data_IF_487521498121
#
_entry.id   IF_487521498121
#
_cell.length_a   1.000
_cell.length_b   1.000
_cell.length_c   1.000
_cell.angle_alpha   90.00
_cell.angle_beta   90.00
_cell.angle_gamma   90.00
#
_symmetry.space_group_name_H-M   'P 1'
#
loop_
_entity.id
_entity.type
_entity.pdbx_description
1 polymer ?
#
# COMPACT_ATOMS: atom_id res chain seq x y z
N UNK A 1 32.71 6.85 10.19
CA UNK A 1 31.66 6.64 10.53
C UNK A 1 30.71 7.25 10.76
N UNK A 2 30.83 8.14 11.69
CA UNK A 2 30.05 9.17 12.40
C UNK A 2 29.56 10.02 10.90
N UNK A 3 30.00 10.63 9.96
CA UNK A 3 29.51 11.28 9.09
C UNK A 3 28.53 10.10 8.16
N UNK A 4 28.64 9.44 7.89
CA UNK A 4 27.80 8.37 6.97
C UNK A 4 26.37 8.52 7.49
N UNK A 5 26.13 8.15 9.25
CA UNK A 5 24.78 8.04 9.43
C UNK A 5 23.99 9.09 9.73
N UNK A 6 24.79 10.27 10.12
CA UNK A 6 24.30 11.34 10.04
C UNK A 6 23.70 12.17 8.30
N UNK A 7 24.20 11.34 7.30
CA UNK A 7 23.80 11.76 5.93
C UNK A 7 22.54 10.46 5.88
N UNK A 8 22.78 9.50 6.11
CA UNK A 8 21.44 8.90 6.47
C UNK A 8 20.28 9.28 6.75
N UNK A 9 20.27 9.30 7.86
CA UNK A 9 19.44 10.31 8.54
C UNK A 9 18.54 11.55 7.97
N UNK A 10 19.84 12.57 6.93
CA UNK A 10 19.08 13.69 6.45
C UNK A 10 18.41 12.85 4.81
N UNK A 11 18.79 11.77 4.89
CA UNK A 11 18.32 11.55 3.11
C UNK A 11 17.06 10.62 3.57
N UNK A 12 16.76 10.28 4.53
CA UNK A 12 15.86 9.36 5.33
C UNK A 12 14.20 10.33 5.76
N UNK A 13 15.00 11.97 6.15
CA UNK A 13 14.29 12.23 6.32
C UNK A 13 13.49 13.49 5.17
N UNK A 14 14.25 13.48 4.18
CA UNK A 14 13.78 13.79 2.85
C UNK A 14 12.91 13.09 2.67
N UNK A 15 13.51 11.46 2.05
CA UNK A 15 12.58 10.24 1.73
C UNK A 15 11.41 10.23 2.52
N UNK A 16 10.83 10.85 3.61
CA UNK A 16 9.90 10.80 4.22
C UNK A 16 8.96 11.78 3.65
N UNK A 17 9.48 12.77 3.72
CA UNK A 17 8.82 14.07 2.94
C UNK A 17 8.42 14.05 1.83
N UNK A 18 9.13 13.24 0.46
CA UNK A 18 8.45 12.92 -0.84
C UNK A 18 7.69 12.06 -0.47
N UNK A 19 7.73 10.98 0.03
CA UNK A 19 6.34 10.01 0.11
C UNK A 19 5.29 10.67 0.83
N UNK A 20 5.36 11.23 1.99
CA UNK A 20 4.38 12.19 2.18
C UNK A 20 3.43 13.07 1.16
N UNK A 21 4.47 13.76 -0.16
CA UNK A 21 4.29 14.44 -0.77
C UNK A 21 3.56 13.80 -2.24
N UNK A 22 3.62 11.91 -2.17
CA UNK A 22 3.37 11.57 -3.40
C UNK A 22 4.09 11.82 -4.28
N UNK A 23 5.92 12.24 -4.33
CA UNK A 23 6.49 11.91 -4.92
C UNK A 23 7.85 10.85 -4.96
N UNK A 24 7.04 9.68 -5.54
CA UNK A 24 7.52 8.30 -5.31
C UNK A 24 8.87 8.03 -5.90
N UNK A 25 9.02 8.49 -6.87
CA UNK A 25 10.31 8.43 -7.45
C UNK A 25 11.47 9.17 -6.03
N UNK A 26 11.05 10.55 -6.53
CA UNK A 26 12.04 11.06 -5.27
C UNK A 26 12.48 10.24 -3.92
N UNK A 27 11.62 10.15 -3.34
CA UNK A 27 11.28 9.42 -1.97
C UNK A 27 12.19 7.80 -1.91
N UNK A 28 11.79 7.03 -3.43
CA UNK A 28 12.70 6.19 -3.33
C UNK A 28 14.42 6.38 -3.42
N UNK A 29 14.38 7.44 -4.35
CA UNK A 29 16.06 7.37 -4.56
C UNK A 29 16.69 8.31 -2.78
N UNK A 30 16.21 8.87 -2.08
CA UNK A 30 16.23 9.47 -0.86
C UNK A 30 16.64 8.86 -0.04
N UNK A 31 15.41 7.00 0.22
CA UNK A 31 15.89 6.39 0.72
C UNK A 31 16.56 5.37 0.76
N UNK A 32 16.96 5.61 -0.46
CA UNK A 32 17.92 4.37 -1.02
C UNK A 32 19.41 4.85 -0.68
N UNK A 33 19.66 6.33 -1.15
CA UNK A 33 20.83 7.14 -0.20
C UNK A 33 21.32 6.81 1.26
N UNK A 34 19.81 6.65 1.88
CA UNK A 34 19.55 6.41 3.45
C UNK A 34 20.41 5.11 3.61
N UNK A 35 19.84 4.31 2.99
CA UNK A 35 20.35 3.22 2.90
C UNK A 35 21.54 2.52 2.78
N UNK A 36 22.40 3.29 1.99
CA UNK A 36 23.21 3.12 1.23
C UNK A 36 24.46 3.83 2.03
N UNK A 37 24.04 4.89 3.03
CA UNK A 37 24.99 5.15 4.14
C UNK A 37 24.80 4.17 5.43
N UNK A 38 23.87 3.95 5.51
CA UNK A 38 23.74 3.04 7.10
C UNK A 38 22.61 1.47 6.94
N UNK A 39 23.52 0.56 6.14
CA UNK A 39 22.81 -0.36 5.16
C UNK A 39 22.36 -1.51 6.19
N UNK A 40 22.65 -1.44 7.70
CA UNK A 40 22.34 -1.88 8.66
C UNK A 40 20.90 -0.86 9.46
N UNK A 41 20.53 -0.30 9.36
CA UNK A 41 19.37 0.54 10.10
C UNK A 41 18.33 -0.18 9.24
N UNK A 42 17.66 -1.13 10.11
CA UNK A 42 16.06 -1.57 9.80
C UNK A 42 15.16 -0.61 9.38
N UNK A 43 15.17 0.56 10.06
CA UNK A 43 14.04 1.96 9.91
C UNK A 43 14.39 2.04 8.53
N UNK A 44 15.40 2.78 7.82
CA UNK A 44 15.52 2.25 6.61
C UNK A 44 15.17 1.91 5.27
N UNK A 45 15.37 0.76 5.73
CA UNK A 45 14.91 -0.66 5.14
C UNK A 45 13.28 -1.35 4.94
N UNK A 46 12.52 -0.43 5.85
CA UNK A 46 11.01 -0.65 5.96
C UNK A 46 10.85 0.93 5.53
N UNK A 47 11.01 2.03 5.31
CA UNK A 47 11.14 3.11 4.77
C UNK A 47 10.85 2.47 3.12
N UNK A 48 11.94 1.77 2.86
CA UNK A 48 12.67 1.97 1.33
C UNK A 48 11.35 0.43 0.64
N UNK A 49 11.22 -0.37 1.82
CA UNK A 49 10.11 -1.01 1.71
C UNK A 49 9.20 -0.66 1.30
N UNK A 50 8.25 0.47 1.74
CA UNK A 50 6.82 1.04 2.47
C UNK A 50 6.76 1.97 0.76
N UNK A 51 7.86 2.30 0.37
CA UNK A 51 7.95 3.41 -0.83
C UNK A 51 7.65 2.35 -2.16
N UNK A 52 8.72 1.12 -1.95
CA UNK A 52 8.69 0.59 -3.07
C UNK A 52 7.45 -0.22 -3.44
N UNK A 53 6.44 -0.34 -2.58
CA UNK A 53 5.12 -1.36 -2.33
C UNK A 53 4.05 -0.08 -2.87
N UNK A 54 4.50 0.84 -2.00
CA UNK A 54 3.39 1.87 -2.58
C UNK A 54 3.27 2.44 -4.13
N UNK A 55 4.63 2.52 -4.79
CA UNK A 55 4.80 2.64 -6.37
C UNK A 55 4.48 1.52 -6.76
N UNK A 56 3.75 0.34 -6.30
CA UNK A 56 3.91 -0.81 -7.20
C UNK A 56 4.80 -1.79 -7.57
N UNK A 57 6.60 -1.75 -7.14
CA UNK A 57 7.24 -2.48 -7.02
C UNK A 57 7.42 -3.27 -5.85
N UNK A 58 6.53 -4.40 -6.31
CA UNK A 58 6.32 -5.14 -5.15
C UNK A 58 7.61 -6.21 -4.68
N UNK A 59 8.23 -6.26 -5.56
CA UNK A 59 9.69 -6.93 -6.05
C UNK A 59 10.81 -6.44 -5.15
N UNK A 60 11.02 -4.82 -5.42
CA UNK A 60 12.25 -4.73 -4.44
C UNK A 60 11.71 -3.70 -2.93
N UNK A 61 10.36 -3.80 -2.69
CA UNK A 61 9.89 -3.90 -1.56
C UNK A 61 10.13 -5.15 -0.87
N UNK A 62 9.96 -6.09 -1.52
CA UNK A 62 10.44 -7.97 -0.87
C UNK A 62 11.51 -8.16 -0.32
N UNK A 63 12.53 -7.43 -1.36
CA UNK A 63 14.24 -7.66 -1.44
C UNK A 63 14.21 -6.42 -0.25
N UNK A 64 14.43 -5.43 0.00
CA UNK A 64 14.39 -4.23 0.99
C UNK A 64 13.67 -4.98 2.20
N UNK A 65 12.60 -5.53 2.77
CA UNK A 65 12.08 -6.81 3.65
C UNK A 65 13.16 -8.19 3.99
N UNK A 66 13.33 -8.49 2.75
CA UNK A 66 14.52 -9.52 2.96
C UNK A 66 15.39 -9.26 3.90
N UNK A 67 16.16 -7.70 3.59
CA UNK A 67 17.14 -7.12 4.04
C UNK A 67 16.95 -6.74 5.75
N UNK A 68 15.77 -6.16 5.42
CA UNK A 68 15.21 -5.86 7.02
C UNK A 68 15.63 -7.14 7.94
N UNK A 69 15.02 -8.45 7.29
CA UNK A 69 14.95 -9.60 8.06
C UNK A 69 16.04 -10.29 8.22
N UNK A 70 17.27 -9.70 7.76
CA UNK A 70 18.89 -10.13 7.99
C UNK A 70 19.89 -9.78 9.27
N UNK A 71 18.65 -8.26 9.58
CA UNK A 71 19.25 -7.32 10.45
C UNK A 71 18.23 -7.78 11.50
N UNK A 72 16.71 -7.24 11.82
CA UNK A 72 15.94 -7.52 12.81
C UNK A 72 15.44 -9.16 12.87
N UNK A 73 16.00 -10.18 13.68
CA UNK A 73 14.85 -11.45 13.37
C UNK A 73 14.50 -12.18 14.32
N UNK A 74 13.88 -11.13 15.47
CA UNK A 74 13.15 -11.45 16.50
C UNK A 74 12.26 -10.38 16.67
N UNK A 75 10.53 -10.61 17.06
CA UNK A 75 9.72 -9.92 17.36
C UNK A 75 8.50 -10.42 16.88
N UNK A 76 7.61 -8.97 17.13
CA UNK A 76 6.47 -9.22 16.02
C UNK A 76 6.31 -8.54 14.66
N UNK A 77 6.93 -7.97 14.71
CA UNK A 77 7.10 -7.10 13.25
C UNK A 77 8.19 -8.09 12.14
N UNK A 78 9.52 -8.74 12.58
CA UNK A 78 10.00 -9.59 12.15
C UNK A 78 8.96 -10.92 11.59
N UNK A 79 8.20 -11.44 12.63
CA UNK A 79 7.63 -12.43 12.67
C UNK A 79 6.84 -12.29 11.72
N UNK A 80 5.51 -11.24 11.50
CA UNK A 80 4.35 -10.51 10.31
C UNK A 80 5.28 -10.98 9.03
N UNK A 81 6.86 -10.34 8.56
CA UNK A 81 7.28 -9.89 7.48
C UNK A 81 8.07 -11.55 7.00
N UNK A 82 8.65 -12.28 8.00
CA UNK A 82 8.80 -13.41 7.56
C UNK A 82 7.18 -14.45 6.98
N UNK A 83 6.19 -14.37 7.42
CA UNK A 83 5.15 -14.91 7.07
C UNK A 83 4.72 -14.64 5.56
N UNK A 84 5.26 -13.51 4.79
CA UNK A 84 5.50 -12.90 3.64
C UNK A 84 6.15 -13.06 2.86
N UNK A 85 7.06 -14.12 3.17
CA UNK A 85 7.83 -15.36 2.42
C UNK A 85 7.51 -16.67 2.36
N UNK A 86 6.75 -16.88 3.11
CA UNK A 86 5.94 -18.26 3.10
C UNK A 86 5.00 -18.44 1.95
N UNK A 87 5.07 -19.98 1.32
CA UNK A 87 4.75 -20.04 0.02
C UNK A 87 2.97 -20.36 0.27
N UNK A 88 2.41 -20.68 1.70
CA UNK A 88 1.15 -20.64 2.40
C UNK A 88 0.06 -19.27 2.22
N UNK A 89 -0.97 -19.14 1.80
CA UNK A 89 -1.61 -18.57 2.06
C UNK A 89 -2.38 -18.13 3.17
N UNK A 90 -2.17 -16.82 3.50
CA UNK A 90 -2.82 -16.47 5.32
C UNK A 90 -3.88 -16.87 5.00
N UNK A 91 -4.54 -16.59 6.37
CA UNK A 91 -6.19 -16.64 6.84
C UNK A 91 -7.12 -15.31 5.88
N UNK A 92 -6.17 -14.72 5.99
CA UNK A 92 -7.05 -13.03 5.00
C UNK A 92 -7.11 -13.48 3.71
N UNK A 93 -6.13 -14.09 2.93
CA UNK A 93 -5.52 -14.29 1.77
C UNK A 93 -6.52 -15.40 1.15
N UNK A 94 -6.89 -16.43 1.77
CA UNK A 94 -7.80 -17.76 1.60
C UNK A 94 -9.28 -17.01 1.87
N UNK A 95 -9.70 -16.01 2.54
CA UNK A 95 -10.93 -15.58 2.50
C UNK A 95 -11.54 -14.50 1.60
N UNK A 96 -10.35 -13.87 1.26
CA UNK A 96 -10.45 -12.85 0.04
C UNK A 96 -10.78 -13.99 -1.01
N UNK A 97 -9.96 -14.63 -1.17
CA UNK A 97 -9.88 -15.85 -2.60
C UNK A 97 -11.42 -16.58 -2.88
N UNK A 98 -11.98 -17.01 -1.64
CA UNK A 98 -13.07 -17.90 -1.42
C UNK A 98 -14.29 -17.05 -1.52
N UNK A 99 -14.45 -16.12 -0.84
CA UNK A 99 -15.62 -15.11 -0.55
C UNK A 99 -15.68 -14.16 -1.73
N UNK A 100 -14.32 -13.72 -2.23
CA UNK A 100 -14.41 -12.50 -3.13
C UNK A 100 -15.09 -13.78 -4.39
N UNK A 101 -14.71 -14.44 -4.93
CA UNK A 101 -15.35 -15.92 -5.61
C UNK A 101 -16.78 -15.95 -5.66
N UNK A 102 -17.20 -16.16 -4.36
CA UNK A 102 -18.74 -16.37 -4.32
C UNK A 102 -19.58 -15.11 -4.58
N UNK A 103 -18.85 -14.27 -4.44
CA UNK A 103 -19.54 -12.60 -4.93
C UNK A 103 -19.88 -12.79 -6.15
N UNK A 104 -19.19 -13.34 -7.21
CA UNK A 104 -18.45 -12.97 -8.21
C UNK A 104 -18.03 -11.90 -8.80
N UNK A 105 -16.75 -11.79 -8.06
CA UNK A 105 -15.75 -10.72 -8.13
C UNK A 105 -14.54 -11.06 -9.49
N UNK A 106 -14.32 -10.72 -10.26
CA UNK A 106 -13.57 -10.75 -11.48
C UNK A 106 -12.41 -10.88 -10.58
N UNK A 107 -11.57 -12.44 -11.37
CA UNK A 107 -10.36 -12.42 -10.68
C UNK A 107 -8.62 -11.35 -10.64
N UNK A 108 -9.08 -10.71 -11.79
CA UNK A 108 -8.21 -9.47 -11.62
C UNK A 108 -8.21 -8.72 -10.54
N UNK A 109 -9.48 -8.20 -10.18
CA UNK A 109 -9.59 -7.57 -8.84
C UNK A 109 -9.50 -8.46 -7.67
N UNK A 110 -9.03 -9.76 -7.41
CA UNK A 110 -8.81 -10.56 -6.18
C UNK A 110 -7.54 -10.74 -6.20
N UNK A 111 -6.83 -10.52 -7.14
CA UNK A 111 -5.52 -10.28 -7.47
C UNK A 111 -5.03 -8.91 -7.24
N UNK A 112 -6.02 -7.87 -7.07
CA UNK A 112 -5.53 -6.35 -6.48
C UNK A 112 -6.39 -6.57 -5.06
N UNK A 113 -6.83 -6.89 -4.68
CA UNK A 113 -7.33 -7.41 -3.63
C UNK A 113 -5.98 -7.89 -2.36
N UNK A 114 -5.50 -9.29 -3.01
CA UNK A 114 -3.90 -9.77 -2.44
C UNK A 114 -3.23 -8.71 -2.70
N UNK A 115 -3.08 -8.11 -3.50
CA UNK A 115 -1.87 -6.55 -3.31
C UNK A 115 -2.28 -5.84 -2.67
N UNK A 116 -3.57 -5.68 -2.48
CA UNK A 116 -3.75 -4.30 -1.13
C UNK A 116 -3.23 -5.10 -0.14
N UNK A 117 -4.07 -6.07 0.34
CA UNK A 117 -3.00 -6.68 2.05
C UNK A 117 -1.64 -6.54 1.85
N UNK A 118 -1.20 -6.84 1.09
CA UNK A 118 0.55 -6.97 1.07
C UNK A 118 0.86 -5.92 1.37
N UNK A 119 0.39 -4.69 0.27
CA UNK A 119 0.99 -3.36 0.54
C UNK A 119 0.24 -3.04 2.29
N UNK A 120 -0.28 -3.22 2.41
CA UNK A 120 -1.45 -2.95 3.65
C UNK A 120 -0.75 -3.68 5.05
N UNK A 121 0.33 -4.84 4.71
CA UNK A 121 1.01 -5.05 5.66
C UNK A 121 2.35 -4.44 5.64
N UNK A 122 2.42 -3.69 5.20
CA UNK A 122 4.60 -3.24 4.89
C UNK A 122 4.20 -1.85 5.14
N UNK A 123 2.97 -1.18 4.31
CA UNK A 123 2.91 0.06 4.94
C UNK A 123 2.21 0.30 6.85
N UNK A 124 1.63 -0.48 7.65
CA UNK A 124 1.56 -0.86 8.81
C UNK A 124 3.56 -0.18 9.30
N UNK A 125 4.09 -0.82 8.91
CA UNK A 125 5.69 -0.58 9.06
C UNK A 125 5.84 -1.30 10.95
N UNK A 126 6.70 -0.36 12.03
CA UNK A 126 6.60 -0.94 13.02
C UNK A 126 5.81 -1.42 13.73
N UNK A 127 4.19 -0.75 13.93
CA UNK A 127 3.00 -0.81 14.35
C UNK A 127 2.74 -2.65 14.66
N UNK A 128 2.16 -2.70 15.90
CA UNK A 128 1.86 -3.89 16.31
C UNK A 128 0.82 -4.60 15.42
N UNK A 129 0.51 -5.44 14.92
CA UNK A 129 -0.17 -6.04 14.24
C UNK A 129 -0.42 -7.57 14.39
N UNK A 130 -2.07 -7.91 14.62
CA UNK A 130 -2.42 -9.28 14.48
C UNK A 130 -3.68 -9.23 13.43
N UNK A 131 -4.34 -10.31 13.54
CA UNK A 131 -5.25 -10.50 13.04
C UNK A 131 -6.03 -11.57 13.55
N UNK A 132 -7.00 -11.88 14.39
CA UNK A 132 -7.25 -13.02 15.31
C UNK A 132 -8.89 -12.94 14.58
N UNK A 133 -9.32 -12.11 14.06
CA UNK A 133 -10.48 -12.21 13.40
C UNK A 133 -10.20 -11.86 11.77
N UNK A 134 -9.53 -13.10 10.95
CA UNK A 134 -9.23 -12.65 9.50
C UNK A 134 -10.11 -11.90 8.31
N UNK A 135 -11.58 -12.58 9.08
CA UNK A 135 -12.54 -12.17 8.19
C UNK A 135 -13.30 -10.47 8.66
N UNK A 136 -12.64 -10.08 9.36
CA UNK A 136 -13.11 -8.66 9.41
C UNK A 136 -11.92 -7.73 8.39
N UNK A 137 -10.43 -8.07 8.35
CA UNK A 137 -9.22 -8.01 7.13
C UNK A 137 -9.98 -7.85 6.06
N UNK A 138 -10.28 -9.21 5.54
CA UNK A 138 -10.96 -10.05 4.31
C UNK A 138 -12.05 -9.06 3.42
N UNK A 139 -13.14 -8.85 4.67
CA UNK A 139 -14.38 -7.68 4.11
C UNK A 139 -13.84 -6.76 4.34
N UNK A 140 -12.82 -6.01 4.68
CA UNK A 140 -12.35 -4.46 4.73
C UNK A 140 -11.47 -4.38 3.09
N UNK A 141 -10.68 -5.00 3.03
CA UNK A 141 -10.22 -5.03 1.78
C UNK A 141 -11.17 -5.09 0.49
N UNK A 142 -12.00 -6.43 0.72
CA UNK A 142 -12.91 -6.74 -0.55
C UNK A 142 -14.03 -5.35 -0.55
N UNK A 143 -14.09 -4.83 0.52
CA UNK A 143 -15.02 -3.86 0.47
C UNK A 143 -14.21 -2.48 -0.38
N UNK A 144 -12.74 -2.14 0.09
CA UNK A 144 -12.20 -1.09 -0.57
C UNK A 144 -12.40 -1.42 -2.03
N UNK A 145 -11.92 -2.45 -2.39
CA UNK A 145 -12.01 -2.85 -4.00
C UNK A 145 -12.96 -2.77 -4.71
N UNK A 146 -14.15 -3.19 -4.21
CA UNK A 146 -15.58 -2.49 -4.40
C UNK A 146 -15.69 -1.39 -4.77
N UNK A 147 -14.93 -0.36 -3.79
CA UNK A 147 -14.78 1.07 -3.86
C UNK A 147 -14.28 1.38 -5.18
N UNK A 148 -12.72 1.00 -4.96
CA UNK A 148 -11.92 1.56 -6.05
C UNK A 148 -12.47 1.32 -7.60
N UNK A 149 -13.21 0.03 -7.36
CA UNK A 149 -13.50 -0.58 -9.16
C UNK A 149 -14.70 -0.14 -9.39
N UNK A 150 -15.72 0.40 -8.96
CA UNK A 150 -16.98 0.88 -8.43
C UNK A 150 -17.63 -0.28 -9.08
N UNK A 151 -17.87 -1.19 -8.04
CA UNK A 151 -18.59 -2.21 -8.24
C UNK A 151 -19.93 -2.15 -7.38
N UNK A 152 -20.95 -2.59 -8.32
CA UNK A 152 -22.54 -2.52 -7.73
C UNK A 152 -22.26 -3.50 -6.38
N UNK A 153 -21.66 -3.17 -5.65
CA UNK A 153 -22.03 -4.12 -4.43
C UNK A 153 -22.31 -3.25 -3.23
N UNK A 154 -23.22 -3.71 -2.36
CA UNK A 154 -23.77 -2.73 -1.14
C UNK A 154 -22.86 -3.15 0.22
N UNK A 155 -22.60 -2.60 0.89
CA UNK A 155 -22.19 -2.84 2.08
C UNK A 155 -22.61 -4.02 2.91
N UNK A 156 -23.97 -3.93 3.29
CA UNK A 156 -24.98 -5.10 3.74
C UNK A 156 -24.45 -6.86 3.33
N UNK A 157 -24.20 -6.49 1.72
CA UNK A 157 -24.37 -7.87 1.26
C UNK A 157 -22.27 -8.27 1.36
N UNK A 158 -21.50 -7.77 1.43
CA UNK A 158 -20.48 -7.71 1.54
C UNK A 158 -20.10 -7.86 3.49
N UNK A 159 -20.52 -7.61 4.31
CA UNK A 159 -20.94 -7.78 5.85
C UNK A 159 -21.70 -9.08 5.28
N UNK A 160 -22.55 -9.31 5.02
CA UNK A 160 -23.10 -10.73 5.23
C UNK A 160 -22.46 -11.66 4.61
N UNK A 161 -21.51 -11.64 3.59
CA UNK A 161 -20.60 -13.00 2.75
C UNK A 161 -19.50 -13.18 3.97
N UNK A 162 -19.00 -12.41 4.56
CA UNK A 162 -18.01 -12.33 5.58
C UNK A 162 -18.59 -12.41 7.22
N UNK A 163 -19.53 -13.25 7.42
CA UNK A 163 -20.80 -12.96 8.85
C UNK A 163 -20.36 -12.01 9.99
N UNK A 164 -19.85 -11.15 9.24
CA UNK A 164 -19.40 -9.92 10.09
C UNK A 164 -20.90 -8.40 10.05
N UNK A 165 -21.05 -7.77 11.06
CA UNK A 165 -21.32 -6.31 10.92
C UNK A 165 -21.34 -5.17 10.10
N UNK A 166 -21.89 -4.73 9.72
CA UNK A 166 -21.73 -3.74 8.76
C UNK A 166 -20.79 -2.17 9.32
N UNK A 167 -20.83 -1.91 10.98
CA UNK A 167 -20.38 -1.47 11.74
C UNK A 167 -18.52 -1.66 11.69
N UNK A 168 -18.35 -3.05 11.92
CA UNK A 168 -16.71 -3.75 12.10
C UNK A 168 -16.17 -3.37 10.92
N UNK A 169 -17.27 -3.93 9.37
CA UNK A 169 -16.79 -3.63 8.12
C UNK A 169 -16.58 -2.44 8.09
N UNK A 170 -17.23 -1.49 8.14
CA UNK A 170 -16.28 0.34 7.82
C UNK A 170 -15.61 0.42 8.95
N UNK A 171 -15.08 0.41 9.84
CA UNK A 171 -14.15 0.81 10.75
C UNK A 171 -12.62 -0.20 10.27
N UNK A 172 -12.90 -1.20 9.67
CA UNK A 172 -11.79 -1.61 8.93
C UNK A 172 -11.31 -1.19 7.54
N UNK A 173 -12.90 -1.21 6.86
CA UNK A 173 -12.54 -0.18 5.88
C UNK A 173 -11.53 1.50 5.42
N UNK A 174 -12.21 1.87 6.86
CA UNK A 174 -11.76 3.39 6.96
C UNK A 174 -10.24 3.31 7.59
N UNK A 175 -10.00 2.36 8.28
CA UNK A 175 -8.66 2.00 8.67
C UNK A 175 -7.66 1.66 8.01
N UNK A 176 -8.19 1.01 6.34
CA UNK A 176 -7.66 0.43 5.38
C UNK A 176 -7.47 2.02 4.45
N UNK A 177 -8.25 2.50 4.33
CA UNK A 177 -8.11 3.55 3.28
C UNK A 177 -7.26 4.93 4.23
N UNK A 178 -7.46 4.99 5.29
CA UNK A 178 -6.20 5.63 5.67
C UNK A 178 -4.38 5.54 5.90
N UNK A 179 -4.30 4.14 5.85
CA UNK A 179 -3.38 3.50 5.97
C UNK A 179 -2.69 3.58 4.82
N UNK A 180 -3.51 3.04 3.46
CA UNK A 180 -2.52 3.27 2.02
C UNK A 180 -2.95 4.37 1.10
N UNK A 181 -3.72 5.73 1.85
CA UNK A 181 -4.03 6.79 1.13
C UNK A 181 -4.78 6.36 -0.20
N UNK A 182 -6.19 5.67 0.69
CA UNK A 182 -6.63 5.45 -1.10
C UNK A 182 -7.49 5.87 -1.43
N UNK A 183 -7.75 6.45 -3.01
CA UNK A 183 -8.46 7.25 -3.52
C UNK A 183 -9.95 6.36 -4.51
N UNK A 184 -11.10 7.07 -4.85
CA UNK A 184 -11.61 6.60 -5.67
C UNK A 184 -10.92 5.91 -7.19
N UNK A 185 -10.62 4.97 -7.99
CA UNK A 185 -10.23 4.77 -9.01
C UNK A 185 -8.55 4.65 -8.91
N UNK A 186 -7.81 4.43 -7.64
CA UNK A 186 -6.80 4.33 -7.48
C UNK A 186 -5.82 3.36 -8.30
N UNK A 187 -4.61 3.93 -8.98
CA UNK A 187 -4.24 3.64 -10.11
C UNK A 187 -3.93 2.01 -9.52
N UNK A 188 -3.69 1.81 -8.29
CA UNK A 188 -2.74 0.59 -7.88
C UNK A 188 -3.21 -0.55 -7.91
N UNK A 189 -5.17 -0.22 -7.72
CA UNK A 189 -5.97 -1.01 -7.49
C UNK A 189 -7.11 -1.15 -8.84
N UNK A 190 -7.13 -0.46 -9.64
CA UNK A 190 -8.25 -0.26 -10.74
C UNK A 190 -7.92 -1.22 -11.72
N UNK A 191 -9.08 -1.69 -12.24
CA UNK A 191 -8.48 -2.70 -12.94
C UNK A 191 -9.58 -2.27 -14.35
N UNK A 192 -10.36 -1.07 -14.31
CA UNK A 192 -10.86 -0.86 -15.33
C UNK A 192 -9.97 -0.42 -16.64
N UNK A 193 -10.71 -0.41 -17.86
CA UNK A 193 -9.59 -0.22 -18.58
C UNK A 193 -8.90 1.25 -19.20
N UNK A 194 -10.34 2.22 -18.59
CA UNK A 194 -10.41 3.49 -18.37
C UNK A 194 -10.20 4.44 -17.13
N UNK A 195 -9.48 4.41 -16.94
CA UNK A 195 -9.02 5.05 -15.63
C UNK A 195 -9.98 6.79 -15.74
N UNK A 196 -11.16 6.58 -14.06
CA UNK A 196 -12.08 8.18 -14.46
C UNK A 196 -11.03 9.29 -14.29
N UNK A 197 -9.92 9.02 -13.31
CA UNK A 197 -8.94 9.96 -13.36
C UNK A 197 -8.04 10.41 -14.09
N UNK A 198 -7.90 9.91 -15.76
CA UNK A 198 -7.23 9.97 -16.31
C UNK A 198 -7.74 11.61 -16.75
N UNK A 199 -8.75 11.80 -17.59
CA UNK A 199 -9.83 13.20 -17.63
C UNK A 199 -9.16 14.02 -16.90
N UNK A 200 -9.23 13.99 -15.98
CA UNK A 200 -8.21 14.69 -14.34
C UNK A 200 -7.04 14.86 -14.50
N UNK A 201 -5.92 14.09 -14.50
CA UNK A 201 -4.74 14.86 -14.67
C UNK A 201 -4.65 14.99 -16.11
N UNK A 202 -5.41 15.14 -17.27
CA UNK A 202 -5.33 15.53 -18.71
C UNK A 202 -5.96 17.16 -18.63
N UNK A 203 -6.79 16.88 -17.30
CA UNK A 203 -7.68 18.51 -17.67
C UNK A 203 -6.57 19.07 -16.45
N UNK A 204 -5.94 19.00 -15.26
CA UNK A 204 -4.67 19.49 -15.24
C UNK A 204 -4.04 20.13 -15.16
N UNK A 205 -2.92 19.13 -16.25
CA UNK A 205 -1.76 19.45 -17.43
C UNK A 205 -2.15 20.58 -18.32
N UNK A 206 -3.52 20.44 -18.66
CA UNK A 206 -3.72 21.74 -19.80
C UNK A 206 -3.76 22.66 -18.84
N UNK A 207 -4.53 23.25 -17.56
CA UNK A 207 -4.49 24.17 -16.78
C UNK A 207 -2.84 24.32 -16.77
N UNK A 208 -2.30 23.61 -16.37
CA UNK A 208 -0.95 24.30 -16.07
C UNK A 208 0.03 24.82 -17.20
N UNK A 209 -0.41 24.00 -18.46
CA UNK A 209 0.22 24.55 -19.30
C UNK A 209 -0.06 25.64 -20.20
N UNK A 210 -1.68 26.00 -19.97
CA UNK A 210 -2.60 27.58 -19.94
C UNK A 210 -2.05 28.87 -19.27
N UNK A 211 -1.98 28.45 -17.82
CA UNK A 211 -1.46 29.11 -16.89
C UNK A 211 0.63 29.77 -17.21
N UNK A 212 1.11 28.48 -17.45
CA UNK A 212 2.84 29.10 -18.21
C UNK A 212 2.75 29.55 -19.61
N UNK A 213 2.05 29.70 -20.20
CA UNK A 213 1.65 30.42 -21.43
C UNK A 213 1.11 32.17 -21.00
N UNK A 214 -0.04 31.90 -20.07
CA UNK A 214 -0.23 33.16 -19.73
C UNK A 214 1.18 34.00 -18.67
N UNK A 215 1.71 33.17 -18.30
CA UNK A 215 2.70 34.06 -17.40
C UNK A 215 4.21 34.40 -18.44
N UNK A 216 4.32 33.81 -19.10
CA UNK A 216 5.71 34.28 -20.30
C UNK A 216 4.93 35.26 -21.13
N UNK A 217 3.60 35.87 -21.42
CA UNK A 217 3.10 36.63 -22.11
C UNK A 217 3.36 38.09 -21.23
N UNK A 218 3.71 37.97 -20.17
CA UNK A 218 4.59 39.60 -19.24
C UNK A 218 5.97 39.65 -19.60
#
# INVERSE_FOLDING_TARGET
MATGKKAAEKHNEAGLVHFENWEMEKAVAAFQEAVDNDPENPEYLLNLARVYARSGDYEQAMNSLGRYLQVETEGDVAARFERLFSSSLDDVETLLIDTMRQLNIPIAQIGKAIQMWLEFRITIGRRPFRTPKPELWAAGITYAIVKVNFVELKRTDVAAAYGINERALKDKYEEIVQTLDLMPADYRYFTGEKNPLDKLVEAARLLEELDRNFQEDD
#
